data_IF_256465482551
#
_entry.id   IF_256465482551
#
_cell.length_a   1.000
_cell.length_b   1.000
_cell.length_c   1.000
_cell.angle_alpha   90.00
_cell.angle_beta   90.00
_cell.angle_gamma   90.00
#
_symmetry.space_group_name_H-M   'P 1'
#
loop_
_entity.id
_entity.type
_entity.pdbx_description
1 polymer ?
#
# COMPACT_ATOMS: atom_id res chain seq x y z
N UNK A 1 -18.20 -6.32 17.20
CA UNK A 1 -16.80 -6.49 16.89
C UNK A 1 -16.47 -7.17 15.09
N UNK A 2 -15.25 -5.81 14.93
CA UNK A 2 -14.90 -5.88 13.20
C UNK A 2 -14.05 -7.29 12.88
N UNK A 3 -14.58 -7.96 11.98
CA UNK A 3 -13.57 -8.79 11.45
C UNK A 3 -12.36 -8.95 10.48
N UNK A 4 -11.66 -8.68 11.43
CA UNK A 4 -10.24 -7.80 10.18
C UNK A 4 -9.81 -8.72 9.43
N UNK A 5 -10.00 -10.58 9.50
CA UNK A 5 -8.93 -11.03 8.73
C UNK A 5 -9.82 -10.74 7.66
N UNK A 6 -11.35 -10.90 7.15
CA UNK A 6 -11.69 -10.09 5.94
C UNK A 6 -11.60 -8.72 5.69
N UNK A 7 -11.07 -7.69 6.03
CA UNK A 7 -10.46 -7.14 5.87
C UNK A 7 -8.72 -6.87 5.27
N UNK A 8 -8.11 -7.93 6.42
CA UNK A 8 -6.44 -8.36 5.08
C UNK A 8 -6.50 -9.18 4.47
N UNK A 9 -7.75 -9.92 4.01
CA UNK A 9 -8.04 -10.78 2.54
C UNK A 9 -7.82 -9.53 1.28
N UNK A 10 -8.27 -8.19 1.20
CA UNK A 10 -8.83 -7.25 0.54
C UNK A 10 -7.21 -6.76 0.03
N UNK A 11 -5.88 -6.93 0.42
CA UNK A 11 -4.76 -6.11 0.06
C UNK A 11 -4.59 -4.95 0.41
N UNK A 12 -5.21 -4.31 1.53
CA UNK A 12 -5.31 -2.85 1.72
C UNK A 12 -4.11 -2.70 2.79
N UNK A 13 -2.82 -1.86 2.21
CA UNK A 13 -1.65 -2.02 3.19
C UNK A 13 -1.86 -1.46 4.62
N UNK A 14 -1.00 -1.81 5.40
CA UNK A 14 -1.27 -1.14 6.62
C UNK A 14 -2.45 -1.36 7.63
N UNK A 15 -3.17 -1.96 7.37
CA UNK A 15 -3.96 -2.55 7.79
C UNK A 15 -3.92 -3.36 9.63
N UNK A 16 -4.08 -2.77 10.45
CA UNK A 16 -3.95 -3.10 11.55
C UNK A 16 -5.49 -2.78 13.17
N UNK A 17 -5.65 -3.46 13.70
CA UNK A 17 -6.74 -3.43 14.72
C UNK A 17 -6.29 -2.25 15.46
N UNK A 18 -7.27 -1.15 16.22
CA UNK A 18 -7.34 0.20 16.46
C UNK A 18 -8.79 -0.03 17.69
N UNK A 19 -8.56 0.44 18.96
CA UNK A 19 -9.59 0.92 19.88
C UNK A 19 -11.10 0.83 18.82
N UNK A 20 -11.14 -0.78 18.74
CA UNK A 20 -12.63 -1.35 18.48
C UNK A 20 -12.60 -1.15 16.82
N UNK A 21 -11.71 -0.21 16.24
CA UNK A 21 -11.84 0.01 15.15
C UNK A 21 -10.98 -0.84 14.16
N UNK A 22 -10.17 -0.46 12.66
CA UNK A 22 -9.12 -0.87 12.09
C UNK A 22 -8.73 0.87 11.62
N UNK A 23 -7.07 0.91 11.13
CA UNK A 23 -6.02 1.32 10.91
C UNK A 23 -5.83 0.83 9.25
N UNK A 24 -5.62 1.51 8.53
CA UNK A 24 -5.14 1.80 7.30
C UNK A 24 -4.88 2.63 6.29
N UNK A 25 -4.77 2.40 5.28
CA UNK A 25 -4.35 3.57 3.62
C UNK A 25 -5.75 3.71 3.51
N UNK A 26 -6.07 5.12 3.09
CA UNK A 26 -7.23 5.32 2.68
C UNK A 26 -7.33 4.38 0.92
N UNK A 27 -8.66 4.18 0.74
CA UNK A 27 -8.53 3.36 -0.37
C UNK A 27 -9.42 4.55 -1.11
N UNK A 28 -8.93 4.23 -2.50
CA UNK A 28 -8.85 4.48 -4.02
C UNK A 28 -10.18 4.07 -4.65
N UNK A 29 -10.62 4.88 -5.48
CA UNK A 29 -11.91 4.25 -6.55
C UNK A 29 -12.10 2.94 -6.91
N UNK A 30 -10.37 2.81 -7.23
CA UNK A 30 -9.74 1.18 -7.69
C UNK A 30 -10.74 0.52 -6.87
N UNK A 31 -10.16 0.17 -5.62
CA UNK A 31 -10.57 -1.16 -4.85
C UNK A 31 -12.22 -1.20 -4.66
N UNK A 32 -13.10 -0.18 -5.28
CA UNK A 32 -14.67 -0.36 -5.33
C UNK A 32 -15.36 -2.05 -5.29
N UNK A 33 -14.60 -2.50 -6.18
CA UNK A 33 -15.37 -3.47 -6.54
C UNK A 33 -15.17 -5.20 -5.42
N UNK A 34 -14.10 -4.93 -5.10
CA UNK A 34 -13.73 -6.20 -3.62
C UNK A 34 -13.67 -5.68 -2.08
N UNK A 35 -12.85 -4.14 -1.86
CA UNK A 35 -12.43 -3.65 -0.69
C UNK A 35 -13.39 -3.02 -0.08
N UNK A 36 -14.13 -1.96 -0.26
CA UNK A 36 -15.33 -1.93 0.24
C UNK A 36 -17.28 -2.78 0.70
N UNK A 37 -16.92 -3.66 -0.21
CA UNK A 37 -17.99 -4.73 0.24
C UNK A 37 -17.30 -5.51 1.22
N UNK A 38 -15.82 -5.79 1.50
CA UNK A 38 -15.58 -6.84 2.62
C UNK A 38 -15.33 -5.46 3.62
N UNK A 39 -14.87 -4.32 3.68
CA UNK A 39 -15.11 -3.57 4.91
C UNK A 39 -16.28 -3.87 5.43
N UNK A 40 -17.72 -3.33 4.82
CA UNK A 40 -19.21 -3.61 5.07
C UNK A 40 -19.46 -5.40 5.86
N UNK A 41 -19.05 -6.36 5.00
CA UNK A 41 -18.97 -7.70 5.92
C UNK A 41 -18.09 -7.77 6.55
N UNK A 42 -17.17 -7.31 7.31
CA UNK A 42 -16.26 -7.24 7.83
C UNK A 42 -17.12 -6.14 9.22
N UNK A 43 -18.02 -5.70 9.29
CA UNK A 43 -18.73 -5.24 10.09
C UNK A 43 -18.42 -3.73 10.97
N UNK A 44 -17.64 -2.92 9.35
CA UNK A 44 -17.47 -1.48 9.30
C UNK A 44 -18.82 -0.77 9.04
N UNK A 45 -19.12 -0.18 10.06
CA UNK A 45 -20.70 1.06 9.91
C UNK A 45 -19.66 2.65 9.70
N UNK A 46 -18.79 3.25 9.68
CA UNK A 46 -17.67 4.51 9.97
C UNK A 46 -16.34 4.50 8.94
N UNK A 47 -16.55 5.78 8.35
CA UNK A 47 -15.20 5.73 7.72
C UNK A 47 -14.77 7.02 8.36
N UNK A 48 -13.43 7.13 8.87
CA UNK A 48 -12.64 8.58 9.43
C UNK A 48 -11.39 8.93 8.67
N UNK A 49 -12.04 10.02 7.95
CA UNK A 49 -11.24 10.67 6.75
C UNK A 49 -9.80 11.53 7.44
N UNK A 50 -8.39 11.16 7.47
CA UNK A 50 -7.33 12.12 8.10
C UNK A 50 -6.56 13.05 7.32
N UNK A 51 -7.23 12.80 5.51
CA UNK A 51 -6.75 13.40 5.14
C UNK A 51 -6.95 15.00 4.60
N UNK A 52 -5.54 15.64 4.27
CA UNK A 52 -6.05 17.50 3.82
C UNK A 52 -6.80 17.32 2.47
N UNK A 53 -8.26 17.04 1.98
CA UNK A 53 -8.55 16.72 0.90
C UNK A 53 -9.66 18.07 0.43
N UNK A 54 -9.66 18.17 -0.62
CA UNK A 54 -10.61 19.19 -1.52
C UNK A 54 -11.76 18.62 -2.13
N UNK A 55 -12.62 19.26 -2.92
CA UNK A 55 -14.30 19.03 -3.26
C UNK A 55 -13.91 17.82 -3.99
N UNK A 56 -12.67 17.41 -4.61
CA UNK A 56 -12.48 15.85 -5.58
C UNK A 56 -12.35 15.18 -4.81
N UNK A 57 -12.72 14.89 -3.43
CA UNK A 57 -12.49 13.69 -2.23
C UNK A 57 -13.65 13.12 -2.93
N UNK A 58 -13.75 11.73 -3.30
CA UNK A 58 -14.96 10.61 -3.66
C UNK A 58 -15.35 9.54 -2.31
N UNK A 59 -14.89 9.82 -1.16
CA UNK A 59 -15.18 9.28 -0.08
C UNK A 59 -16.25 9.29 0.51
N UNK A 60 -17.05 10.61 0.58
CA UNK A 60 -18.27 11.08 1.04
C UNK A 60 -19.18 9.95 0.11
N UNK A 61 -19.33 10.02 -0.86
CA UNK A 61 -19.87 9.44 -2.05
C UNK A 61 -20.23 8.32 -1.70
N UNK A 62 -18.77 7.67 -1.45
CA UNK A 62 -18.95 5.99 -1.50
C UNK A 62 -19.17 5.58 -0.17
N UNK A 63 -19.07 6.22 0.94
CA UNK A 63 -19.26 5.89 2.40
C UNK A 63 -21.42 6.00 2.19
N UNK A 64 -21.59 6.97 1.44
CA UNK A 64 -23.13 7.00 1.37
C UNK A 64 -23.33 5.42 0.62
N UNK A 65 -22.95 5.43 -0.86
CA UNK A 65 -23.00 4.11 -1.51
C UNK A 65 -23.18 2.69 -0.99
N UNK A 66 -22.14 2.34 0.20
CA UNK A 66 -21.60 1.34 0.77
C UNK A 66 -22.60 1.57 2.30
N UNK A 67 -23.84 2.42 2.88
CA UNK A 67 -24.25 2.51 3.95
C UNK A 67 -23.27 2.81 5.39
N UNK A 68 -22.06 3.64 4.99
CA UNK A 68 -21.31 3.78 6.44
C UNK A 68 -21.22 5.36 6.38
N UNK A 69 -21.20 5.72 7.88
CA UNK A 69 -20.58 7.14 8.24
C UNK A 69 -19.35 7.34 7.92
N UNK A 70 -19.94 8.64 6.97
CA UNK A 70 -18.53 9.10 6.84
C UNK A 70 -17.92 10.48 7.68
N UNK A 71 -17.04 10.73 8.18
CA UNK A 71 -16.44 11.68 9.05
C UNK A 71 -15.16 12.19 8.65
N UNK A 72 -14.65 13.69 8.12
CA UNK A 72 -13.75 14.48 7.89
C UNK A 72 -13.02 14.68 9.51
N UNK A 73 -11.82 14.26 9.60
CA UNK A 73 -11.21 14.88 10.93
C UNK A 73 -9.88 14.75 9.72
N UNK A 74 -10.01 16.33 9.45
CA UNK A 74 -8.04 16.84 8.55
C UNK A 74 -7.52 17.27 9.71
N UNK A 75 -6.13 15.88 9.44
CA UNK A 75 -4.64 15.86 10.62
C UNK A 75 -3.64 16.94 9.72
N UNK A 76 -3.15 17.96 10.06
CA UNK A 76 -2.06 18.74 9.63
C UNK A 76 -1.14 18.39 10.33
N UNK A 77 0.42 17.40 9.89
CA UNK A 77 1.51 17.65 9.84
C UNK A 77 2.35 19.01 10.69
N UNK A 78 1.25 20.18 10.07
CA UNK A 78 2.80 21.40 10.68
C UNK A 78 1.46 22.35 11.27
N UNK A 79 0.04 21.71 12.17
CA UNK A 79 -0.19 22.52 13.29
C UNK A 79 -1.01 23.49 12.28
N UNK A 80 -1.20 23.95 11.20
CA UNK A 80 -1.48 24.91 10.47
C UNK A 80 -3.23 25.00 10.56
N UNK A 81 -3.95 24.14 11.14
CA UNK A 81 -5.22 23.04 11.42
C UNK A 81 -5.44 22.94 12.55
N UNK A 82 -4.50 23.46 13.82
CA UNK A 82 -5.13 23.33 15.32
C UNK A 82 -6.70 23.55 15.73
N UNK A 83 -6.79 24.77 15.42
CA UNK A 83 -8.48 25.35 15.94
C UNK A 83 -9.24 23.82 15.07
N UNK A 84 -9.06 23.83 13.54
CA UNK A 84 -10.27 22.48 13.38
C UNK A 84 -9.98 21.38 13.73
N UNK A 85 -8.88 21.14 14.05
CA UNK A 85 -8.90 19.90 14.95
C UNK A 85 -9.29 20.03 15.88
N UNK A 86 -8.94 21.08 17.21
CA UNK A 86 -9.68 21.17 18.35
C UNK A 86 -11.12 21.37 18.15
N UNK A 87 -11.64 22.15 17.25
CA UNK A 87 -13.31 22.21 16.69
C UNK A 87 -14.20 20.93 16.94
N UNK A 88 -13.21 19.95 16.14
CA UNK A 88 -13.68 18.48 16.03
C UNK A 88 -13.54 17.39 16.66
N UNK A 89 -12.70 17.84 17.90
CA UNK A 89 -11.79 16.71 18.53
C UNK A 89 -13.10 15.68 19.34
N UNK A 90 -14.63 16.64 20.00
CA UNK A 90 -15.38 15.96 20.36
C UNK A 90 -16.03 15.15 19.70
N UNK A 91 -15.90 15.30 18.73
CA UNK A 91 -17.07 14.19 17.23
C UNK A 91 -16.16 13.30 17.22
N UNK A 92 -14.93 13.19 17.13
CA UNK A 92 -13.61 12.65 16.53
C UNK A 92 -13.61 11.45 17.88
N UNK A 93 -13.48 11.69 19.33
CA UNK A 93 -13.74 11.03 20.24
C UNK A 93 -15.29 10.04 20.30
N UNK A 94 -16.08 10.97 20.27
CA UNK A 94 -17.09 9.54 19.79
C UNK A 94 -16.85 8.93 18.22
N UNK A 95 -16.60 9.01 17.37
CA UNK A 95 -16.80 8.57 16.62
C UNK A 95 -16.05 6.71 17.02
N UNK A 96 -14.57 7.73 17.46
CA UNK A 96 -13.63 6.08 18.12
C UNK A 96 -14.48 5.49 18.99
N UNK A 97 -14.96 6.06 19.98
CA UNK A 97 -15.35 5.45 21.23
C UNK A 97 -16.86 4.02 21.04
N UNK A 98 -17.06 4.57 19.63
CA UNK A 98 -18.62 4.22 19.08
C UNK A 98 -18.04 2.95 18.48
N UNK A 99 -16.89 2.13 18.22
CA UNK A 99 -16.06 1.34 17.73
C UNK A 99 -16.55 1.18 16.23
N UNK A 100 -16.23 -0.08 15.87
CA UNK A 100 -16.69 -0.37 13.92
C UNK A 100 -16.27 1.10 13.04
N UNK A 101 -15.47 1.13 13.25
CA UNK A 101 -14.45 2.41 12.44
C UNK A 101 -13.31 2.11 11.82
N UNK A 102 -13.10 2.70 9.93
CA UNK A 102 -12.15 3.22 9.85
C UNK A 102 -11.38 3.77 9.53
N UNK A 103 -9.89 4.22 10.13
CA UNK A 103 -9.65 5.10 10.00
C UNK A 103 -8.43 5.20 9.33
N UNK A 104 -8.26 6.22 8.38
CA UNK A 104 -7.18 5.94 7.19
C UNK A 104 -6.41 7.85 7.00
N UNK A 105 -5.31 7.82 6.52
CA UNK A 105 -4.80 9.05 5.64
C UNK A 105 -3.88 8.01 4.69
N UNK A 106 -3.40 8.84 3.67
CA UNK A 106 -2.65 8.57 2.36
C UNK A 106 -2.44 7.65 2.58
N UNK A 107 -1.52 7.14 3.63
CA UNK A 107 -0.10 6.12 3.94
C UNK A 107 -1.18 5.26 5.38
N UNK A 108 -1.90 5.30 5.69
CA UNK A 108 -2.40 5.02 6.70
C UNK A 108 -1.37 4.96 7.86
N UNK A 109 -0.78 5.52 8.12
CA UNK A 109 0.73 5.91 9.08
C UNK A 109 0.90 7.13 10.16
N UNK A 110 1.50 8.23 9.31
CA UNK A 110 1.08 9.32 10.35
C UNK A 110 0.58 10.51 10.81
N UNK A 111 -0.74 10.98 9.86
CA UNK A 111 -1.36 11.11 10.32
C UNK A 111 -2.41 10.74 11.00
N UNK A 112 -2.71 9.34 10.58
CA UNK A 112 -3.08 8.01 11.70
C UNK A 112 -2.86 8.30 13.33
N UNK A 113 -1.09 8.16 13.15
CA UNK A 113 -0.72 7.98 14.39
C UNK A 113 -0.78 9.67 15.16
N UNK A 114 -0.52 10.51 14.61
CA UNK A 114 -0.79 11.83 15.08
C UNK A 114 -2.09 11.88 15.74
N UNK A 115 -3.49 11.53 14.80
CA UNK A 115 -4.62 11.55 15.37
C UNK A 115 -4.95 10.62 16.91
N UNK A 116 -4.97 9.48 16.99
CA UNK A 116 -4.77 8.49 17.56
C UNK A 116 -3.83 8.46 18.58
N UNK A 117 -2.94 9.54 18.77
CA UNK A 117 -2.16 9.87 20.03
C UNK A 117 -3.00 11.26 20.41
N UNK A 118 -3.60 11.84 19.51
CA UNK A 118 -4.62 12.81 20.59
C UNK A 118 -5.77 12.65 20.87
N UNK A 119 -5.95 11.70 20.14
CA UNK A 119 -7.31 11.04 21.46
C UNK A 119 -6.94 10.13 22.27
N UNK A 120 -5.50 9.54 22.53
CA UNK A 120 -5.44 9.11 23.55
C UNK A 120 -5.03 9.97 24.54
N UNK A 121 -4.20 10.87 24.09
CA UNK A 121 -3.57 11.84 25.12
C UNK A 121 -4.59 12.78 25.60
N UNK A 122 -5.17 13.10 25.27
CA UNK A 122 -6.54 14.29 25.96
C UNK A 122 -7.77 13.91 26.58
N UNK A 123 -8.33 12.44 26.04
CA UNK A 123 -9.45 11.98 25.99
C UNK A 123 -9.11 10.40 26.66
N UNK A 124 -8.45 9.71 26.21
CA UNK A 124 -9.10 8.12 26.81
C UNK A 124 -8.15 7.49 27.76
N UNK A 125 -6.83 8.28 28.24
CA UNK A 125 -5.91 7.62 28.71
C UNK A 125 -6.03 7.31 30.33
N UNK A 126 -7.44 8.41 31.05
CA UNK A 126 -7.97 7.96 32.05
C UNK A 126 -8.86 6.80 32.18
N UNK A 127 -9.32 6.31 30.83
CA UNK A 127 -10.34 5.42 30.51
C UNK A 127 -9.49 4.00 30.60
N UNK A 128 -8.24 4.02 31.40
CA UNK A 128 -7.31 2.72 31.08
C UNK A 128 -7.32 2.26 29.97
N UNK A 129 -7.42 2.85 28.89
CA UNK A 129 -7.08 2.24 27.07
C UNK A 129 -5.57 2.51 27.52
N UNK A 130 -4.49 1.35 26.72
CA UNK A 130 -3.96 1.60 26.32
C UNK A 130 -3.36 2.67 24.60
N UNK A 131 -1.83 2.86 24.93
CA UNK A 131 -1.71 3.86 24.22
C UNK A 131 -1.71 3.29 22.68
N UNK A 132 -2.01 4.25 22.20
CA UNK A 132 -1.97 3.50 20.01
C UNK A 132 -0.22 3.05 19.58
N UNK A 133 -0.17 1.92 19.01
CA UNK A 133 1.14 1.47 18.85
C UNK A 133 1.23 2.54 17.97
N UNK A 134 2.74 3.17 17.54
CA UNK A 134 3.23 4.11 16.80
C UNK A 134 3.72 3.36 15.39
N UNK A 135 2.95 3.66 14.12
CA UNK A 135 3.48 3.49 13.01
C UNK A 135 4.24 3.92 11.74
N UNK A 136 4.47 5.29 12.16
CA UNK A 136 5.01 6.05 11.90
C UNK A 136 6.16 5.23 10.50
N UNK A 137 6.12 6.24 9.29
CA UNK A 137 7.49 5.88 8.48
C UNK A 137 8.38 6.36 8.87
N UNK A 138 9.47 5.61 8.61
CA UNK A 138 10.60 5.95 9.25
C UNK A 138 11.19 6.51 10.76
N UNK A 139 10.61 5.59 11.56
CA UNK A 139 11.02 5.45 12.88
C UNK A 139 12.20 5.75 13.01
N UNK A 140 13.08 5.14 12.74
CA UNK A 140 14.73 5.40 12.52
C UNK A 140 14.96 6.50 13.04
N UNK A 141 14.52 7.38 11.91
CA UNK A 141 15.07 9.19 11.82
C UNK A 141 14.35 9.97 13.22
N UNK A 142 13.27 9.24 13.95
CA UNK A 142 12.67 10.07 14.94
C UNK A 142 11.68 10.88 14.46
N UNK A 143 11.44 11.27 13.01
CA UNK A 143 10.53 12.42 12.36
C UNK A 143 9.18 12.31 12.76
N UNK A 144 8.85 10.94 12.95
CA UNK A 144 7.27 10.92 13.12
C UNK A 144 7.38 11.37 14.37
N UNK A 145 7.70 11.19 15.47
CA UNK A 145 7.87 11.34 16.71
C UNK A 145 8.19 12.98 16.93
N UNK A 146 8.66 13.40 16.53
CA UNK A 146 8.87 15.21 16.22
C UNK A 146 7.54 15.60 16.08
N UNK A 147 6.83 14.85 14.80
CA UNK A 147 5.61 15.90 14.50
C UNK A 147 4.58 15.17 15.13
N UNK A 148 4.54 14.25 15.91
CA UNK A 148 3.21 13.95 17.07
C UNK A 148 3.45 15.38 18.12
N UNK A 149 4.87 15.08 18.50
CA UNK A 149 5.08 15.66 19.60
C UNK A 149 4.87 17.27 19.49
N UNK A 150 4.99 17.85 18.22
CA UNK A 150 4.78 19.40 17.45
C UNK A 150 3.42 19.44 17.73
N UNK A 151 2.80 18.26 17.15
CA UNK A 151 1.10 18.73 17.05
C UNK A 151 0.23 18.95 18.26
N UNK A 152 0.50 17.29 18.94
CA UNK A 152 0.45 17.68 20.80
C UNK A 152 0.37 18.90 21.68
N UNK A 153 1.98 19.39 21.27
CA UNK A 153 2.15 20.52 22.10
C UNK A 153 1.20 22.14 21.41
N UNK A 154 1.23 21.87 20.29
CA UNK A 154 -0.01 23.32 19.58
C UNK A 154 -1.06 23.04 20.33
N UNK A 155 -2.00 21.65 20.03
CA UNK A 155 -3.22 21.38 20.40
C UNK A 155 -3.19 21.82 21.67
N UNK A 156 -2.58 21.31 22.97
CA UNK A 156 -2.01 21.85 24.65
C UNK A 156 -1.83 23.01 24.76
N UNK A 157 -1.20 24.15 24.16
CA UNK A 157 -1.19 25.62 23.87
C UNK A 157 -2.44 26.32 23.49
N UNK A 158 -2.73 25.91 22.31
CA UNK A 158 -4.11 26.36 21.69
C UNK A 158 -5.08 26.05 22.44
N UNK A 159 -5.55 24.58 23.43
CA UNK A 159 -7.15 24.70 24.10
C UNK A 159 -6.31 25.94 25.43
N UNK A 160 -5.41 25.66 26.05
CA UNK A 160 -5.52 26.67 27.15
C UNK A 160 -5.30 28.04 26.84
N UNK A 161 -5.09 28.10 25.66
CA UNK A 161 -5.29 29.75 25.66
C UNK A 161 -6.77 30.48 25.29
N UNK A 162 -7.26 29.58 24.50
CA UNK A 162 -8.31 29.65 24.19
C UNK A 162 -9.80 29.27 25.47
N UNK A 163 -9.14 28.55 26.35
CA UNK A 163 -10.33 28.66 27.95
C UNK A 163 -9.80 28.96 28.94
N UNK A 164 -8.70 29.56 28.80
CA UNK A 164 -7.98 30.17 29.85
C UNK A 164 -7.48 29.25 31.16
N UNK A 165 -7.78 27.96 30.58
CA UNK A 165 -7.31 26.45 31.25
C UNK A 165 -6.70 25.39 30.83
N UNK A 166 -5.99 24.44 31.61
CA UNK A 166 -5.56 23.72 30.93
C UNK A 166 -6.24 22.77 30.62
N UNK A 167 -6.15 21.78 29.49
CA UNK A 167 -6.96 21.36 28.86
C UNK A 167 -7.00 19.55 29.66
N UNK A 168 -5.91 19.48 30.14
CA UNK A 168 -5.17 18.58 31.35
C UNK A 168 -3.96 19.10 32.33
N UNK A 169 -3.81 18.33 33.10
CA UNK A 169 -2.85 18.95 34.72
C UNK A 169 -1.11 19.02 33.76
N UNK A 170 -0.90 19.76 33.44
CA UNK A 170 0.27 20.51 32.48
C UNK A 170 1.00 18.62 33.25
N UNK A 171 1.37 18.14 34.61
CA UNK A 171 2.29 17.06 34.62
C UNK A 171 1.83 15.98 34.08
N UNK A 172 0.17 15.49 33.73
CA UNK A 172 -0.34 14.88 32.84
C UNK A 172 0.41 14.44 31.64
N UNK A 173 0.10 16.12 31.05
CA UNK A 173 0.26 16.36 29.73
C UNK A 173 2.06 15.43 29.25
N UNK A 174 2.95 15.63 30.21
CA UNK A 174 3.86 15.81 30.27
C UNK A 174 4.47 13.95 30.41
N UNK A 175 3.72 13.63 31.14
CA UNK A 175 3.83 12.37 31.64
C UNK A 175 3.67 11.05 30.16
N UNK A 176 2.31 11.55 30.01
CA UNK A 176 1.29 11.15 28.77
C UNK A 176 2.05 11.60 27.51
N UNK A 177 2.78 12.32 27.33
CA UNK A 177 3.99 12.44 25.81
C UNK A 177 5.28 11.43 26.20
N UNK A 178 5.80 11.10 27.11
CA UNK A 178 6.82 10.81 27.48
C UNK A 178 6.77 9.28 27.26
N UNK A 179 5.40 8.37 27.09
CA UNK A 179 4.70 7.62 27.29
C UNK A 179 4.91 7.24 25.68
N UNK A 180 4.28 8.36 24.64
CA UNK A 180 4.33 8.10 23.49
C UNK A 180 5.66 8.60 22.88
N UNK A 181 6.61 8.93 23.61
CA UNK A 181 8.07 9.18 22.76
C UNK A 181 9.12 7.79 23.42
N UNK A 182 8.63 7.18 24.30
CA UNK A 182 9.40 5.75 24.54
C UNK A 182 8.75 5.03 23.57
N UNK A 183 6.98 4.71 22.99
CA UNK A 183 6.76 4.03 22.18
C UNK A 183 7.63 3.84 20.94
N UNK A 184 7.31 5.21 20.61
CA UNK A 184 8.52 5.32 19.57
C UNK A 184 9.65 4.99 19.45
N UNK A 185 10.47 4.92 20.30
CA UNK A 185 11.50 4.23 20.31
C UNK A 185 11.49 2.80 20.50
N UNK A 186 10.95 2.23 21.13
CA UNK A 186 10.21 0.56 20.71
C UNK A 186 10.28 0.37 19.53
N UNK A 187 11.69 -0.32 18.74
CA UNK A 187 11.49 -0.76 17.59
C UNK A 187 9.92 -2.19 17.78
N UNK A 188 9.18 -1.09 17.26
CA UNK A 188 8.16 -2.94 17.07
C UNK A 188 8.77 -4.12 16.61
N UNK A 189 9.17 -5.13 17.23
CA UNK A 189 9.60 -6.26 16.81
C UNK A 189 8.40 -7.00 15.72
N UNK A 190 8.36 -5.94 14.89
CA UNK A 190 7.72 -6.42 13.65
C UNK A 190 9.85 -6.58 13.12
N UNK A 191 10.48 -7.44 13.34
CA UNK A 191 11.54 -7.77 12.59
C UNK A 191 11.62 -6.79 11.19
N UNK A 192 12.36 -5.59 10.47
CA UNK A 192 12.33 -5.54 9.57
C UNK A 192 13.09 -6.18 9.16
N UNK A 193 12.71 -7.36 8.72
CA UNK A 193 13.01 -8.80 7.80
C UNK A 193 12.96 -7.97 6.71
N UNK A 194 13.84 -7.35 5.55
CA UNK A 194 14.01 -6.26 4.74
C UNK A 194 13.42 -7.31 3.61
N UNK A 195 12.05 -6.39 3.15
CA UNK A 195 11.59 -7.22 1.93
C UNK A 195 12.35 -7.76 1.04
N UNK A 196 12.21 -8.88 0.76
CA UNK A 196 13.21 -9.10 -0.49
C UNK A 196 12.44 -8.78 -1.47
N UNK A 197 13.17 -8.37 -2.49
CA UNK A 197 13.06 -7.70 -3.85
C UNK A 197 12.94 -9.16 -5.04
N UNK A 198 11.66 -9.54 -5.21
CA UNK A 198 11.60 -10.11 -6.44
C UNK A 198 11.11 -9.20 -7.70
N UNK A 199 12.12 -9.59 -8.95
CA UNK A 199 12.12 -8.53 -9.78
C UNK A 199 10.98 -9.98 -10.81
N UNK A 200 10.32 -9.55 -11.94
CA UNK A 200 9.38 -10.74 -12.72
C UNK A 200 9.65 -9.89 -13.75
N UNK A 201 9.97 -10.75 -15.05
CA UNK A 201 9.82 -10.59 -16.52
C UNK A 201 8.17 -10.65 -16.91
N UNK A 202 8.29 -9.84 -18.23
CA UNK A 202 7.07 -9.84 -18.84
C UNK A 202 7.02 -11.52 -19.83
N UNK A 203 7.67 -10.82 -20.77
CA UNK A 203 7.28 -11.79 -21.91
C UNK A 203 7.54 -13.49 -21.74
N UNK A 204 6.82 -13.94 -21.81
CA UNK A 204 6.88 -15.50 -21.39
C UNK A 204 7.27 -15.92 -19.66
N UNK A 205 7.07 -14.84 -19.14
CA UNK A 205 6.61 -15.03 -17.58
C UNK A 205 5.30 -15.10 -17.06
N UNK A 206 5.16 -13.41 -17.80
CA UNK A 206 3.53 -12.68 -17.02
C UNK A 206 3.07 -12.99 -18.13
N UNK A 207 3.36 -12.32 -19.34
CA UNK A 207 2.22 -12.37 -20.48
C UNK A 207 3.09 -13.57 -21.46
N UNK A 208 1.74 -13.85 -22.15
CA UNK A 208 2.21 -15.04 -23.44
C UNK A 208 1.95 -14.29 -24.58
N UNK A 209 3.15 -14.49 -25.13
CA UNK A 209 3.60 -13.66 -26.68
C UNK A 209 3.35 -14.44 -27.70
N UNK A 210 2.79 -15.89 -27.74
CA UNK A 210 2.20 -16.24 -28.63
C UNK A 210 0.82 -16.21 -29.07
N UNK A 211 -0.13 -15.87 -27.54
CA UNK A 211 -0.99 -15.33 -27.01
C UNK A 211 -1.89 -14.30 -28.03
N UNK A 212 -0.51 -13.14 -27.79
CA UNK A 212 -0.60 -11.87 -28.50
C UNK A 212 -0.65 -12.05 -30.11
N UNK A 213 0.48 -12.73 -30.56
CA UNK A 213 0.79 -12.82 -31.97
C UNK A 213 -0.28 -13.72 -32.69
N UNK A 214 -0.95 -14.48 -32.05
CA UNK A 214 -2.01 -15.09 -32.64
C UNK A 214 -3.35 -14.11 -33.18
N UNK A 215 -3.22 -12.93 -32.78
CA UNK A 215 -4.13 -12.11 -33.11
C UNK A 215 -3.53 -10.81 -34.19
N UNK A 216 -2.71 -11.20 -34.40
CA UNK A 216 -1.61 -10.17 -35.01
C UNK A 216 -2.71 -10.83 -36.59
N UNK A 217 -2.97 -9.98 -37.86
CA UNK A 217 -3.50 -10.35 -38.93
C UNK A 217 -2.04 -11.08 -39.57
N UNK A 218 -2.24 -12.10 -40.78
CA UNK A 218 -0.87 -12.42 -40.95
C UNK A 218 -0.21 -12.03 -42.62
N UNK A 219 -1.44 -11.18 -42.65
CA UNK A 219 -0.38 -10.38 -43.57
C UNK A 219 0.69 -9.42 -43.30
N UNK A 220 0.46 -8.75 -41.48
CA UNK A 220 1.37 -8.15 -40.64
C UNK A 220 2.35 -9.57 -40.43
N UNK A 221 1.91 -10.38 -40.31
CA UNK A 221 2.92 -11.92 -39.80
C UNK A 221 3.86 -12.26 -40.72
N UNK A 222 3.57 -11.94 -42.18
CA UNK A 222 4.31 -12.33 -43.19
C UNK A 222 5.55 -11.01 -43.24
N UNK A 223 5.11 -9.81 -43.05
CA UNK A 223 5.91 -8.72 -42.99
C UNK A 223 6.98 -8.65 -42.29
N UNK A 224 6.72 -8.79 -41.00
CA UNK A 224 7.36 -9.47 -40.01
C UNK A 224 8.58 -11.00 -39.95
N UNK A 225 8.22 -11.55 -40.76
CA UNK A 225 8.96 -13.13 -40.25
C UNK A 225 10.28 -12.50 -39.82
N UNK A 226 10.11 -13.71 -38.69
CA UNK A 226 11.52 -13.72 -38.18
C UNK A 226 12.13 -12.63 -37.23
N UNK A 227 11.03 -11.82 -37.09
CA UNK A 227 10.89 -10.57 -36.33
C UNK A 227 10.09 -10.07 -36.13
N UNK A 228 9.09 -11.09 -34.82
CA UNK A 228 7.59 -11.03 -34.53
C UNK A 228 7.94 -9.70 -33.19
N UNK A 229 8.47 -9.71 -32.58
CA UNK A 229 8.45 -8.89 -31.51
C UNK A 229 8.97 -7.52 -31.71
N UNK A 230 9.09 -6.94 -33.44
CA UNK A 230 9.16 -5.42 -33.85
C UNK A 230 7.77 -5.14 -34.35
N UNK A 231 6.62 -5.84 -34.26
CA UNK A 231 5.40 -5.94 -34.79
C UNK A 231 4.78 -4.52 -33.95
N UNK A 232 4.49 -3.40 -34.10
CA UNK A 232 3.90 -2.37 -33.37
C UNK A 232 2.55 -3.02 -32.59
N UNK A 233 2.20 -2.57 -31.70
CA UNK A 233 1.25 -2.92 -30.76
C UNK A 233 1.43 -4.20 -30.05
N UNK A 234 2.00 -5.61 -30.28
CA UNK A 234 2.23 -6.46 -30.51
C UNK A 234 1.62 -7.00 -28.94
N UNK A 235 2.75 -6.24 -28.52
CA UNK A 235 2.66 -6.32 -26.94
C UNK A 235 1.37 -6.13 -26.06
N UNK A 236 0.79 -5.11 -26.24
CA UNK A 236 -0.46 -5.22 -25.72
C UNK A 236 -1.42 -5.73 -25.90
N UNK A 237 -1.53 -6.89 -26.69
CA UNK A 237 -2.68 -8.10 -27.46
C UNK A 237 -1.94 -9.16 -26.48
N UNK A 238 -0.68 -9.40 -25.73
CA UNK A 238 -0.85 -10.32 -24.88
C UNK A 238 -1.71 -10.92 -23.75
N UNK A 239 -2.24 -12.44 -24.07
CA UNK A 239 -2.56 -12.81 -22.64
C UNK A 239 -1.73 -13.09 -21.34
N UNK A 240 -2.80 -13.05 -20.38
CA UNK A 240 -1.57 -13.49 -19.00
C UNK A 240 -0.82 -14.94 -19.30
N UNK A 241 0.51 -15.33 -18.85
CA UNK A 241 0.62 -16.60 -18.73
C UNK A 241 -0.66 -17.08 -17.78
N UNK A 242 -0.82 -18.80 -17.81
CA UNK A 242 -1.57 -19.65 -16.59
C UNK A 242 -0.95 -19.78 -15.38
N UNK A 243 -1.76 -18.62 -14.58
CA UNK A 243 -1.48 -18.42 -13.07
C UNK A 243 -0.61 -17.29 -12.63
N UNK A 244 -0.27 -16.35 -13.75
CA UNK A 244 0.54 -14.97 -13.58
C UNK A 244 0.02 -14.45 -12.59
N UNK A 245 -1.23 -13.70 -12.83
CA UNK A 245 -1.99 -12.93 -12.11
C UNK A 245 -2.04 -13.43 -10.99
N UNK A 246 -2.38 -14.78 -10.56
CA UNK A 246 -2.64 -15.07 -9.10
C UNK A 246 -1.37 -15.30 -8.38
N UNK A 247 -0.34 -15.12 -8.82
CA UNK A 247 0.48 -16.01 -8.27
C UNK A 247 1.41 -14.17 -7.70
N UNK A 248 1.11 -12.94 -8.66
CA UNK A 248 1.43 -11.84 -8.47
C UNK A 248 0.69 -11.41 -7.13
N UNK A 249 -0.57 -11.77 -6.99
CA UNK A 249 -1.24 -11.08 -5.86
C UNK A 249 -1.22 -12.34 -4.69
N UNK A 250 -0.80 -13.11 -4.76
CA UNK A 250 -0.30 -14.53 -3.49
C UNK A 250 1.24 -13.72 -3.24
N UNK A 251 2.32 -13.59 -3.59
CA UNK A 251 3.27 -13.28 -3.28
C UNK A 251 3.22 -11.08 -2.83
N UNK A 252 2.34 -10.70 -3.46
CA UNK A 252 1.68 -9.46 -2.77
C UNK A 252 1.30 -9.46 -1.43
N UNK A 253 0.35 -10.43 -1.00
CA UNK A 253 -0.40 -10.45 -0.16
C UNK A 253 0.61 -11.29 0.80
N UNK A 254 1.56 -11.83 0.61
CA UNK A 254 2.51 -13.00 1.59
C UNK A 254 3.32 -11.75 2.91
N UNK A 255 3.26 -10.78 2.06
CA UNK A 255 3.87 -9.42 2.31
C UNK A 255 5.65 -9.60 2.57
N UNK A 256 6.34 -10.50 2.74
CA UNK A 256 7.61 -10.66 2.71
C UNK A 256 8.45 -10.16 1.34
N UNK A 257 7.45 -9.74 0.23
CA UNK A 257 8.45 -9.68 -0.86
C UNK A 257 7.92 -8.12 -1.16
N UNK A 258 8.52 -7.55 -2.13
CA UNK A 258 8.77 -6.31 -3.19
C UNK A 258 8.73 -6.35 -4.29
N UNK A 259 7.52 -6.75 -4.65
CA UNK A 259 7.87 -6.78 -6.44
C UNK A 259 7.92 -5.91 -7.08
N UNK A 260 8.88 -5.93 -8.63
CA UNK A 260 8.91 -5.36 -9.66
C UNK A 260 8.70 -5.75 -10.47
N UNK A 261 8.49 -5.43 -12.20
CA UNK A 261 8.47 -6.21 -12.98
C UNK A 261 9.82 -5.28 -13.46
N UNK A 262 10.98 -6.36 -14.14
CA UNK A 262 12.14 -6.01 -15.01
C UNK A 262 11.91 -6.60 -16.20
N UNK A 263 11.50 -6.03 -16.95
CA UNK A 263 11.21 -6.51 -18.72
C UNK A 263 12.38 -5.49 -19.95
N UNK A 264 12.78 -5.91 -20.92
CA UNK A 264 13.49 -5.46 -22.12
C UNK A 264 12.33 -5.06 -23.10
N UNK A 265 12.34 -4.20 -23.76
CA UNK A 265 11.66 -3.54 -24.77
C UNK A 265 12.50 -3.97 -25.73
N UNK A 266 12.34 -4.45 -26.91
CA UNK A 266 13.01 -4.73 -28.46
C UNK A 266 13.11 -3.42 -28.72
N UNK A 267 14.45 -3.31 -29.24
CA UNK A 267 14.80 -1.80 -29.69
C UNK A 267 14.29 -1.57 -31.04
N UNK A 268 13.96 -2.15 -31.78
CA UNK A 268 13.61 -1.55 -33.42
C UNK A 268 11.90 -1.30 -32.86
N UNK A 269 11.39 -1.58 -32.17
CA UNK A 269 9.49 -1.26 -31.65
C UNK A 269 9.15 -0.39 -30.23
N UNK A 270 9.04 0.48 -31.08
CA UNK A 270 8.84 1.59 -29.53
C UNK A 270 7.74 1.90 -29.19
N UNK A 271 6.79 1.11 -29.68
CA UNK A 271 5.05 1.14 -29.23
C UNK A 271 5.53 -0.21 -28.06
N UNK A 272 6.60 -1.11 -27.93
CA UNK A 272 6.33 -2.11 -26.87
C UNK A 272 6.74 -1.33 -25.76
N UNK A 273 7.40 -0.05 -25.50
CA UNK A 273 7.40 0.62 -23.94
C UNK A 273 6.37 0.91 -23.39
N UNK A 274 5.29 1.47 -24.32
CA UNK A 274 4.26 1.80 -23.89
C UNK A 274 3.26 0.73 -23.82
N UNK A 275 3.08 -0.25 -24.59
CA UNK A 275 2.35 -1.55 -24.54
C UNK A 275 3.17 -2.54 -23.34
N UNK A 276 4.22 -2.76 -22.86
CA UNK A 276 3.96 -2.84 -21.59
C UNK A 276 3.44 -2.40 -20.27
N UNK A 277 3.42 -0.99 -20.50
CA UNK A 277 2.55 -0.69 -19.23
C UNK A 277 1.30 -0.71 -19.24
N UNK A 278 0.48 -0.55 -20.39
CA UNK A 278 -0.55 -0.23 -20.94
C UNK A 278 -1.05 -2.11 -20.12
N UNK A 279 -0.32 -3.23 -20.82
CA UNK A 279 -0.74 -4.43 -19.73
C UNK A 279 -0.75 -4.23 -18.82
N UNK A 280 0.13 -4.02 -18.09
CA UNK A 280 0.14 -4.11 -16.64
C UNK A 280 -0.85 -3.31 -16.02
N UNK A 281 -1.62 -2.31 -16.52
CA UNK A 281 -2.24 -1.61 -16.43
C UNK A 281 -3.58 -1.80 -16.48
N UNK A 282 -3.68 -3.06 -17.46
CA UNK A 282 -4.73 -3.69 -17.63
C UNK A 282 -4.93 -4.77 -16.83
N UNK A 283 -3.55 -5.39 -16.27
CA UNK A 283 -4.28 -6.80 -15.64
C UNK A 283 -3.05 -6.52 -13.97
N UNK A 284 -2.31 -5.93 -14.14
CA UNK A 284 -1.34 -5.75 -12.55
C UNK A 284 -1.64 -4.49 -12.00
N UNK A 285 -2.19 -3.49 -11.97
CA UNK A 285 -1.93 -2.08 -12.11
C UNK A 285 -1.81 -1.99 -10.48
N UNK A 286 -2.91 -2.78 -9.69
CA UNK A 286 -2.67 -2.66 -8.16
C UNK A 286 -1.65 -3.49 -7.80
N UNK A 287 -0.55 -4.16 -7.96
CA UNK A 287 0.49 -4.62 -8.28
C UNK A 287 1.53 -3.87 -8.18
N UNK A 288 1.68 -3.02 -9.62
CA UNK A 288 2.85 -2.79 -9.67
C UNK A 288 2.99 -1.52 -10.28
N UNK A 289 1.96 -0.85 -9.90
CA UNK A 289 1.89 0.43 -10.13
C UNK A 289 3.19 1.65 -9.76
N UNK A 290 3.80 1.82 -10.53
CA UNK A 290 5.03 2.91 -10.37
C UNK A 290 6.06 2.04 -9.93
N UNK A 291 5.96 0.80 -10.58
CA UNK A 291 7.33 -0.40 -10.04
C UNK A 291 7.18 -1.39 -11.33
N UNK A 292 7.95 -0.66 -12.36
CA UNK A 292 8.58 -0.96 -13.89
C UNK A 292 9.47 -0.84 -13.75
N UNK A 293 10.44 -1.75 -14.52
CA UNK A 293 11.84 -0.93 -14.86
C UNK A 293 11.83 -1.83 -16.18
N UNK A 294 12.12 -1.10 -17.45
CA UNK A 294 12.58 -1.76 -18.67
C UNK A 294 13.52 -1.26 -18.79
N UNK A 295 14.86 -1.96 -19.32
CA UNK A 295 16.04 -2.23 -19.48
C UNK A 295 16.60 -3.45 -20.33
N UNK A 296 17.83 -3.24 -20.77
CA UNK A 296 18.48 -4.22 -21.47
C UNK A 296 19.78 -4.36 -20.50
N UNK A 297 20.06 -4.36 -19.23
CA UNK A 297 21.17 -4.86 -18.53
C UNK A 297 20.10 -4.67 -17.24
N UNK A 298 19.87 -5.71 -17.17
CA UNK A 298 18.74 -6.62 -16.06
C UNK A 298 20.47 -7.18 -14.97
N UNK A 299 21.28 -7.40 -15.01
CA UNK A 299 22.24 -6.98 -14.15
C UNK A 299 22.60 -5.87 -13.39
N UNK A 300 22.52 -4.94 -13.74
CA UNK A 300 22.38 -3.26 -13.07
C UNK A 300 21.77 -3.57 -11.69
N UNK A 301 20.42 -4.36 -11.96
CA UNK A 301 19.69 -4.01 -11.02
C UNK A 301 19.69 -4.75 -9.75
N UNK A 302 19.72 -4.80 -8.08
CA UNK A 302 19.96 -5.16 -7.22
C UNK A 302 18.20 -5.62 -6.63
N UNK A 303 18.74 -7.05 -6.02
CA UNK A 303 17.21 -7.26 -5.68
C UNK A 303 17.48 -8.89 -5.81
N UNK A 304 16.62 -10.20 -4.75
CA UNK A 304 17.08 -11.55 -4.06
C UNK A 304 16.52 -11.95 -4.78
N UNK A 305 15.44 -11.99 -6.06
CA UNK A 305 15.31 -12.81 -7.04
C UNK A 305 14.89 -12.24 -8.65
N UNK A 306 15.21 -13.04 -9.12
CA UNK A 306 14.66 -12.66 -10.50
C UNK A 306 13.93 -13.79 -10.87
N UNK A 307 12.54 -13.42 -11.80
CA UNK A 307 12.09 -14.72 -12.40
C UNK A 307 12.32 -14.12 -13.95
N UNK A 308 12.64 -15.09 -14.68
CA UNK A 308 13.52 -14.52 -16.24
C UNK A 308 13.27 -15.98 -16.99
N UNK A 309 12.51 -16.27 -18.08
CA UNK A 309 12.58 -17.53 -18.93
C UNK A 309 14.03 -17.32 -19.51
N UNK A 310 14.73 -16.52 -19.65
CA UNK A 310 15.80 -16.16 -20.65
C UNK A 310 17.25 -15.25 -20.06
N UNK A 311 18.27 -16.01 -20.40
CA UNK A 311 19.51 -15.82 -20.36
C UNK A 311 19.94 -14.37 -20.12
N UNK A 312 19.10 -13.86 -21.55
CA UNK A 312 20.05 -12.75 -22.01
C UNK A 312 19.72 -11.39 -21.23
N UNK A 313 19.90 -10.49 -21.82
CA UNK A 313 20.05 -8.96 -21.16
C UNK A 313 20.81 -8.93 -19.93
N UNK A 314 21.34 -9.32 -19.29
CA UNK A 314 22.08 -9.82 -17.94
C UNK A 314 21.22 -10.41 -17.15
N UNK A 315 20.13 -10.84 -16.77
CA UNK A 315 19.57 -12.13 -16.73
C UNK A 315 20.37 -12.89 -15.70
N UNK A 316 21.16 -13.96 -16.80
CA UNK A 316 22.12 -15.04 -16.32
C UNK A 316 23.57 -13.81 -14.90
N UNK A 317 23.47 -12.68 -15.13
CA UNK A 317 24.41 -12.05 -14.62
C UNK A 317 23.95 -11.10 -13.30
N UNK A 318 22.62 -11.48 -12.75
CA UNK A 318 21.76 -10.74 -11.87
C UNK A 318 22.55 -11.56 -10.60
N UNK A 319 22.61 -9.97 -9.77
CA UNK A 319 23.95 -11.23 -8.25
C UNK A 319 22.44 -11.67 -7.24
N UNK A 320 21.50 -11.47 -7.33
CA UNK A 320 20.16 -12.72 -6.74
C UNK A 320 20.14 -13.80 -7.17
N UNK A 321 19.23 -14.44 -7.00
CA UNK A 321 18.90 -15.39 -7.34
C UNK A 321 18.39 -15.69 -8.35
N UNK A 322 18.73 -16.40 -9.89
CA UNK A 322 17.71 -16.28 -11.20
C UNK A 322 16.88 -17.67 -10.87
N UNK A 323 15.60 -17.22 -10.97
CA UNK A 323 14.36 -18.67 -11.32
C UNK A 323 14.44 -17.95 -12.94
N UNK A 324 15.31 -19.53 -13.30
CA UNK A 324 14.43 -19.66 -15.14
C UNK A 324 13.22 -20.38 -15.36
N UNK A 325 12.31 -19.37 -15.12
CA UNK A 325 10.78 -19.30 -15.74
C UNK A 325 11.01 -20.51 -16.89
N UNK A 326 10.34 -21.79 -16.97
CA UNK A 326 9.72 -22.76 -17.82
C UNK A 326 10.55 -23.59 -18.21
N UNK A 327 11.95 -23.90 -17.23
CA UNK A 327 12.70 -24.72 -17.33
C UNK A 327 12.30 -26.19 -16.76
N UNK A 328 12.60 -27.01 -16.14
CA UNK A 328 12.32 -28.53 -15.57
C UNK A 328 11.85 -28.10 -13.86
N UNK A 329 12.87 -26.93 -13.61
CA UNK A 329 12.85 -26.79 -11.62
C UNK A 329 11.65 -26.06 -11.67
N UNK A 330 11.32 -25.37 -12.85
CA UNK A 330 10.30 -23.95 -12.51
C UNK A 330 9.23 -23.63 -13.54
N UNK A 331 8.65 -25.04 -14.40
CA UNK A 331 7.83 -25.25 -15.19
C UNK A 331 6.71 -23.92 -15.14
N UNK A 332 6.36 -23.98 -13.55
CA UNK A 332 5.28 -22.87 -14.06
C UNK A 332 4.86 -21.99 -12.95
N UNK A 333 4.33 -21.49 -12.67
CA UNK A 333 4.32 -20.40 -11.29
C UNK A 333 3.60 -21.02 -9.77
N UNK A 334 3.60 -22.43 -9.96
CA UNK A 334 3.30 -23.43 -8.66
C UNK A 334 4.78 -23.57 -8.28
N UNK A 335 5.30 -23.96 -8.53
CA UNK A 335 6.65 -24.13 -8.66
C UNK A 335 7.51 -22.54 -8.22
N UNK A 336 7.34 -21.63 -9.10
CA UNK A 336 8.32 -20.65 -8.16
C UNK A 336 7.43 -20.10 -6.73
N UNK A 337 6.26 -20.18 -6.94
CA UNK A 337 5.62 -19.85 -5.38
C UNK A 337 5.87 -21.06 -4.31
N UNK A 338 6.01 -22.05 -4.58
CA UNK A 338 6.87 -22.78 -3.81
C UNK A 338 8.54 -22.47 -3.53
N UNK A 339 9.59 -22.13 -4.51
CA UNK A 339 10.75 -21.74 -4.48
C UNK A 339 10.68 -20.80 -3.40
N UNK A 340 9.25 -19.61 -3.09
CA UNK A 340 8.91 -18.16 -2.33
C UNK A 340 9.26 -18.96 -0.95
N UNK A 341 8.40 -19.91 -0.90
CA UNK A 341 7.26 -20.41 -0.01
C UNK A 341 6.39 -19.88 0.47
N UNK A 342 5.60 -19.42 -1.01
CA UNK A 342 4.39 -18.38 -0.62
C UNK A 342 3.51 -19.53 -0.98
N UNK A 343 2.24 -19.69 0.09
CA UNK A 343 1.27 -20.99 -0.17
C UNK A 343 -0.38 -20.03 -0.75
#
# INVERSE_FOLDING_TARGET
MINIDRIIQTNIPDIAPVYGGVRGRTMSSRHQSYAWPALVEAGVKRVIDLRDVDSSNKLPFLCDKYGMEYFHYPVNNHAKQVESMVALMPQFCEMIDKGDFYIACAMGLHRTDIALCTYWVFYSADKGIAPPPIRGYRQEDGHNTSKIMYVLNSIYKYMTEQNGVEPIPMETFKARKKVINELSKEKTEHEDVPLKRVYVDMDGVLADFESGLAKVDDEVKKEYLGRFDEIPGLFSLMEPMPGAIDAMHRIQKDGRYELYILSTAPWNNPSAWSDKLLWVQKYLDDVFQKRIVITHCKNLLKGDYLVDDRSKNGAKEFEGEWIQFGNSEFPDWDSVLKQLGVC
#
